data_IF_813737733027
#
_entry.id   IF_813737733027
#
_cell.length_a   1.000
_cell.length_b   1.000
_cell.length_c   1.000
_cell.angle_alpha   90.00
_cell.angle_beta   90.00
_cell.angle_gamma   90.00
#
_symmetry.space_group_name_H-M   'P 1'
#
loop_
_entity.id
_entity.type
_entity.pdbx_description
1 polymer ?
#
# COMPACT_ATOMS: atom_id res chain seq x y z
N UNK A 1 24.49 42.54 -39.49
CA UNK A 1 24.71 41.64 -38.28
C UNK A 1 23.11 41.48 -37.09
N UNK A 2 22.37 40.10 -37.90
CA UNK A 2 21.51 39.69 -36.73
C UNK A 2 21.95 39.43 -35.08
N UNK A 3 21.23 40.04 -34.15
CA UNK A 3 21.43 39.64 -32.67
C UNK A 3 20.94 38.26 -32.43
N UNK A 4 21.99 37.94 -32.01
CA UNK A 4 21.64 35.98 -31.44
C UNK A 4 20.59 36.41 -30.13
N UNK A 5 19.80 35.81 -30.37
CA UNK A 5 18.48 35.80 -28.67
C UNK A 5 19.86 34.58 -27.82
N UNK A 6 20.07 35.29 -26.89
CA UNK A 6 20.23 34.17 -25.91
C UNK A 6 19.17 33.85 -25.16
N UNK A 7 18.85 32.71 -25.09
CA UNK A 7 17.82 31.76 -24.68
C UNK A 7 18.88 31.47 -23.30
N UNK A 8 18.52 32.35 -21.89
CA UNK A 8 18.85 31.92 -20.38
C UNK A 8 17.82 30.91 -20.39
N UNK A 9 18.57 29.78 -20.51
CA UNK A 9 18.29 28.22 -19.56
C UNK A 9 18.81 28.77 -18.25
N UNK A 10 17.55 29.02 -17.27
CA UNK A 10 17.76 28.96 -15.85
C UNK A 10 18.18 28.07 -15.33
N UNK A 11 19.28 27.52 -14.89
CA UNK A 11 19.43 26.28 -14.51
C UNK A 11 18.82 26.55 -13.39
N UNK A 12 18.01 25.42 -12.96
CA UNK A 12 17.65 25.60 -11.25
C UNK A 12 19.07 25.22 -9.86
N UNK A 13 18.73 26.33 -8.87
CA UNK A 13 19.48 25.98 -8.00
C UNK A 13 19.04 24.83 -7.19
N UNK A 14 20.15 24.70 -6.64
CA UNK A 14 20.29 22.59 -5.88
C UNK A 14 19.07 23.14 -4.73
N UNK A 15 18.68 24.33 -4.41
CA UNK A 15 18.36 24.74 -3.02
C UNK A 15 16.80 24.58 -3.21
N UNK A 16 16.03 25.04 -4.57
CA UNK A 16 15.46 25.24 -5.30
C UNK A 16 14.41 24.13 -6.06
N UNK A 17 15.51 23.05 -6.94
CA UNK A 17 15.18 21.81 -6.86
C UNK A 17 15.16 21.29 -5.54
N UNK A 18 15.67 20.87 -4.35
CA UNK A 18 15.06 20.34 -3.27
C UNK A 18 13.61 20.71 -2.82
N UNK A 19 13.41 21.93 -2.97
CA UNK A 19 12.11 22.92 -2.64
C UNK A 19 10.90 21.91 -3.52
N UNK A 20 11.40 21.98 -4.62
CA UNK A 20 10.55 21.54 -5.97
C UNK A 20 10.37 20.00 -5.65
N UNK A 21 11.06 19.29 -5.59
CA UNK A 21 10.92 18.24 -5.59
C UNK A 21 9.87 17.52 -4.09
N UNK A 22 10.29 17.90 -3.46
CA UNK A 22 9.51 17.72 -2.13
C UNK A 22 8.27 18.32 -2.23
N UNK A 23 7.49 19.52 -3.04
CA UNK A 23 6.45 19.86 -3.32
C UNK A 23 5.75 19.17 -4.04
N UNK A 24 6.01 18.50 -5.53
CA UNK A 24 5.49 17.82 -6.45
C UNK A 24 5.31 16.73 -5.53
N UNK A 25 6.10 15.80 -4.71
CA UNK A 25 6.07 14.64 -4.44
C UNK A 25 4.96 14.77 -3.52
N UNK A 26 4.57 15.65 -2.35
CA UNK A 26 3.26 15.75 -1.51
C UNK A 26 2.17 15.92 -2.61
N UNK A 27 1.97 17.02 -3.62
CA UNK A 27 0.97 16.83 -4.54
C UNK A 27 0.59 15.89 -5.30
N UNK A 28 1.46 14.89 -5.82
CA UNK A 28 1.41 13.87 -6.64
C UNK A 28 1.02 12.50 -5.69
N UNK A 29 1.34 12.25 -4.74
CA UNK A 29 1.07 11.89 -3.54
C UNK A 29 -0.75 12.20 -3.24
N UNK A 30 -0.71 13.68 -3.10
CA UNK A 30 -2.41 14.06 -2.73
C UNK A 30 -3.07 13.39 -3.85
N UNK A 31 -3.03 13.67 -5.12
CA UNK A 31 -3.86 13.12 -6.11
C UNK A 31 -4.21 11.70 -6.23
N UNK A 32 -2.62 11.04 -5.80
CA UNK A 32 -2.83 9.34 -6.02
C UNK A 32 -3.84 9.14 -4.67
N UNK A 33 -3.34 9.68 -3.68
CA UNK A 33 -4.54 9.43 -2.53
C UNK A 33 -6.57 9.85 -2.92
N UNK A 34 -6.42 10.60 -3.69
CA UNK A 34 -8.10 11.19 -4.33
C UNK A 34 -8.37 9.91 -5.17
N UNK A 35 -7.52 9.70 -6.11
CA UNK A 35 -7.63 9.06 -7.17
C UNK A 35 -8.24 7.59 -6.65
N UNK A 36 -6.81 6.43 -5.91
CA UNK A 36 -6.81 5.12 -5.32
C UNK A 36 -7.65 5.09 -3.96
N UNK A 37 -7.83 6.26 -3.31
CA UNK A 37 -8.51 5.88 -1.55
C UNK A 37 -9.96 6.61 -1.80
N UNK A 38 -9.98 7.54 -2.61
CA UNK A 38 -11.27 8.62 -2.18
C UNK A 38 -12.31 8.50 -3.52
N UNK A 39 -11.49 7.78 -4.59
CA UNK A 39 -12.78 7.76 -5.86
C UNK A 39 -12.65 8.54 -6.26
N UNK A 40 -12.36 10.15 -5.80
CA UNK A 40 -12.46 11.51 -6.19
C UNK A 40 -11.28 12.45 -6.91
N UNK A 41 -11.37 12.02 -8.26
CA UNK A 41 -9.96 12.92 -8.57
C UNK A 41 -10.24 14.27 -9.10
N UNK A 42 -9.25 15.09 -9.06
CA UNK A 42 -9.68 16.79 -8.87
C UNK A 42 -8.71 17.21 -10.32
N UNK A 43 -7.73 16.58 -10.66
CA UNK A 43 -7.20 16.65 -12.11
C UNK A 43 -6.77 15.68 -12.87
N UNK A 44 -6.93 15.70 -14.47
CA UNK A 44 -7.11 15.05 -15.22
C UNK A 44 -5.85 13.94 -15.21
N UNK A 45 -5.95 12.54 -15.89
CA UNK A 45 -4.98 12.25 -15.93
C UNK A 45 -3.90 12.11 -17.08
N UNK A 46 -3.56 13.22 -18.09
CA UNK A 46 -2.73 14.16 -18.59
C UNK A 46 -2.03 15.37 -17.47
N UNK A 47 -2.65 15.79 -16.54
CA UNK A 47 -1.88 16.65 -15.90
C UNK A 47 -1.18 16.48 -14.89
N UNK A 48 -1.98 14.77 -14.24
CA UNK A 48 -1.04 13.68 -13.39
C UNK A 48 0.02 13.56 -13.87
N UNK A 49 0.21 13.17 -15.31
CA UNK A 49 1.31 12.44 -15.84
C UNK A 49 2.47 13.83 -16.10
N UNK A 50 1.68 15.22 -16.40
CA UNK A 50 3.03 16.17 -16.37
C UNK A 50 3.88 16.64 -14.97
N UNK A 51 2.92 16.56 -14.12
CA UNK A 51 3.05 16.34 -12.58
C UNK A 51 4.35 15.37 -12.03
N UNK A 52 4.23 14.35 -12.84
CA UNK A 52 4.78 12.71 -12.34
C UNK A 52 6.01 12.72 -13.33
N UNK A 53 6.54 13.13 -14.86
CA UNK A 53 7.16 13.41 -15.07
C UNK A 53 7.86 14.24 -15.17
N UNK A 54 7.60 15.81 -14.57
CA UNK A 54 8.35 16.66 -13.81
C UNK A 54 9.09 15.94 -13.00
N UNK A 55 8.74 15.28 -11.86
CA UNK A 55 9.34 14.91 -10.88
C UNK A 55 10.34 13.84 -10.84
N UNK A 56 10.35 13.10 -12.23
CA UNK A 56 10.99 12.00 -12.89
C UNK A 56 12.32 13.17 -13.24
N UNK A 57 12.52 14.02 -14.12
CA UNK A 57 12.80 14.72 -14.48
C UNK A 57 13.78 15.31 -13.25
N UNK A 58 13.29 15.53 -12.43
CA UNK A 58 14.25 16.76 -11.38
C UNK A 58 14.91 15.54 -10.63
N UNK A 59 14.47 14.20 -10.13
CA UNK A 59 15.23 13.45 -9.59
C UNK A 59 16.32 12.61 -10.55
N UNK A 60 16.26 12.71 -11.97
CA UNK A 60 17.45 12.17 -12.82
C UNK A 60 18.47 13.39 -12.39
N UNK A 61 18.18 15.01 -12.67
CA UNK A 61 19.46 15.96 -12.99
C UNK A 61 19.21 16.34 -11.27
N UNK A 62 19.19 15.70 -9.93
CA UNK A 62 19.53 15.79 -8.83
C UNK A 62 19.32 14.73 -7.99
N UNK A 63 19.90 13.59 -8.37
CA UNK A 63 19.88 12.28 -7.77
C UNK A 63 20.19 12.43 -6.08
N UNK A 64 21.09 13.56 -5.85
CA UNK A 64 21.10 13.16 -4.06
C UNK A 64 19.78 14.04 -3.69
N UNK A 65 19.01 13.96 -4.21
CA UNK A 65 17.30 14.66 -3.20
C UNK A 65 16.40 13.71 -3.51
N UNK A 66 16.69 12.21 -4.63
CA UNK A 66 15.76 11.35 -4.19
C UNK A 66 15.31 10.73 -3.25
N UNK A 67 14.09 10.90 -2.62
CA UNK A 67 13.44 9.90 -2.22
C UNK A 67 13.37 8.56 -1.57
N UNK A 68 13.71 7.72 -0.77
CA UNK A 68 13.16 6.27 -0.80
C UNK A 68 11.39 6.09 -1.05
N UNK A 69 11.05 7.23 -0.24
CA UNK A 69 9.17 7.47 -0.11
C UNK A 69 9.00 8.04 -1.65
N UNK A 70 10.05 8.30 -2.81
CA UNK A 70 9.30 9.43 -3.67
C UNK A 70 8.08 8.37 -4.15
N UNK A 71 7.11 9.28 -5.41
CA UNK A 71 5.72 8.37 -5.70
C UNK A 71 6.78 8.36 -6.85
N UNK A 72 7.90 8.54 -7.53
CA UNK A 72 8.22 7.84 -8.86
C UNK A 72 9.09 6.37 -8.68
N UNK A 73 9.07 5.67 -6.99
CA UNK A 73 9.35 4.69 -7.25
C UNK A 73 8.00 3.76 -7.22
N UNK A 74 7.12 3.77 -7.11
CA UNK A 74 5.99 3.10 -7.81
C UNK A 74 5.93 2.15 -8.91
N UNK A 75 6.65 2.96 -10.10
CA UNK A 75 7.29 2.09 -11.45
C UNK A 75 7.95 1.08 -10.76
N UNK A 76 7.68 -0.36 -11.15
CA UNK A 76 8.28 -1.12 -10.95
C UNK A 76 9.66 -1.39 -11.64
N UNK A 77 10.55 -2.14 -11.10
CA UNK A 77 12.10 -2.57 -11.60
C UNK A 77 11.89 -3.51 -12.28
N UNK A 78 12.52 -3.87 -13.70
CA UNK A 78 12.73 -4.67 -14.25
C UNK A 78 13.96 -5.57 -13.79
N UNK A 79 14.42 -5.41 -12.84
CA UNK A 79 15.56 -6.10 -12.08
C UNK A 79 15.02 -7.30 -11.40
N UNK A 80 15.07 -8.50 -11.63
CA UNK A 80 14.91 -10.07 -10.88
C UNK A 80 15.81 -9.94 -9.63
N UNK A 81 15.04 -10.47 -8.97
CA UNK A 81 15.77 -10.51 -7.47
C UNK A 81 14.88 -11.73 -6.90
N UNK A 82 15.24 -12.52 -6.07
CA UNK A 82 14.89 -13.42 -5.04
C UNK A 82 14.37 -12.90 -3.54
N UNK A 83 13.46 -13.45 -3.23
CA UNK A 83 13.38 -12.67 -2.20
C UNK A 83 14.13 -13.04 -0.83
N UNK A 84 14.18 -11.95 0.37
CA UNK A 84 14.62 -12.11 1.31
C UNK A 84 13.77 -13.01 2.11
N UNK A 85 14.26 -13.61 3.41
CA UNK A 85 13.68 -14.08 4.39
C UNK A 85 13.28 -12.64 5.07
N UNK A 86 12.55 -12.43 5.72
CA UNK A 86 11.86 -11.36 7.08
C UNK A 86 11.71 -12.25 7.99
N UNK A 87 12.06 -11.65 9.51
CA UNK A 87 11.18 -12.11 10.86
C UNK A 87 10.36 -11.52 11.14
N UNK A 88 9.41 -11.83 11.31
CA UNK A 88 7.94 -10.73 11.51
C UNK A 88 8.43 -10.47 13.06
N UNK A 89 8.27 -9.01 13.21
CA UNK A 89 8.44 -8.48 14.31
C UNK A 89 7.52 -9.12 15.73
N UNK A 90 6.50 -9.44 14.97
CA UNK A 90 5.01 -10.08 16.07
C UNK A 90 4.41 -10.74 15.31
N UNK A 91 4.05 -12.42 15.88
CA UNK A 91 3.56 -13.28 15.21
C UNK A 91 2.16 -12.78 14.22
N UNK A 92 1.92 -13.40 13.16
CA UNK A 92 1.17 -13.06 12.47
C UNK A 92 -0.22 -14.61 12.74
N UNK A 93 -1.16 -14.44 12.86
CA UNK A 93 -1.90 -15.55 13.60
C UNK A 93 -2.86 -15.72 12.38
N UNK A 94 -3.31 -17.21 12.25
CA UNK A 94 -4.44 -17.33 11.37
C UNK A 94 -5.69 -17.25 12.32
N UNK A 95 -7.12 -17.09 11.88
CA UNK A 95 -8.25 -17.33 12.19
C UNK A 95 -8.48 -18.78 12.34
N UNK A 96 -9.32 -19.46 13.51
CA UNK A 96 -10.09 -20.80 13.37
C UNK A 96 -11.42 -20.30 12.72
N UNK A 97 -11.97 -21.64 11.67
CA UNK A 97 -12.91 -21.34 10.71
C UNK A 97 -13.90 -21.94 11.56
N UNK A 98 -15.20 -21.25 11.15
CA UNK A 98 -16.72 -22.35 11.72
C UNK A 98 -17.47 -22.45 10.09
N UNK A 99 -18.24 -23.65 10.35
CA UNK A 99 -18.97 -23.69 8.78
C UNK A 99 -20.61 -23.56 9.31
N UNK A 100 -21.02 -23.90 10.45
CA UNK A 100 -22.69 -23.81 10.43
C UNK A 100 -22.34 -22.76 12.26
N UNK A 101 -23.68 -22.64 12.52
CA UNK A 101 -24.17 -21.45 13.24
C UNK A 101 -23.79 -21.96 14.77
N UNK A 102 -23.85 -23.25 14.95
CA UNK A 102 -24.08 -24.08 15.82
C UNK A 102 -22.38 -24.19 16.70
N UNK A 103 -21.32 -24.42 15.43
CA UNK A 103 -19.77 -24.32 15.93
C UNK A 103 -19.43 -23.23 16.23
N UNK A 104 -20.09 -21.67 15.47
CA UNK A 104 -20.18 -20.41 16.13
C UNK A 104 -20.69 -20.12 17.69
N UNK A 105 -21.89 -20.04 17.71
CA UNK A 105 -22.21 -20.53 19.25
C UNK A 105 -21.82 -21.17 20.47
N UNK A 106 -21.06 -22.15 19.82
CA UNK A 106 -19.92 -23.30 20.80
C UNK A 106 -18.69 -22.54 21.34
N UNK A 107 -18.28 -21.57 20.24
CA UNK A 107 -17.29 -20.40 20.21
C UNK A 107 -17.54 -19.73 21.29
N UNK A 108 -19.06 -18.65 20.36
CA UNK A 108 -19.39 -17.80 21.45
C UNK A 108 -19.37 -18.21 22.93
N UNK A 109 -20.21 -19.32 23.04
CA UNK A 109 -20.16 -19.56 24.77
C UNK A 109 -18.90 -19.77 25.26
N UNK A 110 -18.19 -20.52 24.72
CA UNK A 110 -16.78 -20.68 25.29
C UNK A 110 -15.55 -19.46 25.91
N UNK A 111 -16.02 -18.62 24.40
CA UNK A 111 -15.08 -17.03 24.90
C UNK A 111 -15.61 -16.18 25.60
N UNK A 112 -17.02 -15.92 25.65
CA UNK A 112 -17.63 -14.37 25.69
C UNK A 112 -18.85 -14.51 25.34
N UNK A 113 -19.71 -14.83 26.36
CA UNK A 113 -21.19 -15.27 25.31
C UNK A 113 -22.09 -13.30 25.78
N UNK A 114 -21.67 -12.25 26.53
CA UNK A 114 -21.94 -11.70 26.94
C UNK A 114 -20.99 -10.67 26.06
N UNK A 115 -20.29 -10.72 25.29
CA UNK A 115 -19.24 -10.07 24.75
C UNK A 115 -19.78 -9.37 23.28
N UNK A 116 -19.06 -8.19 23.50
CA UNK A 116 -19.53 -7.04 22.03
C UNK A 116 -18.33 -7.80 21.02
N UNK A 117 -19.05 -7.44 19.92
CA UNK A 117 -18.02 -8.60 18.56
C UNK A 117 -18.35 -7.42 17.56
N UNK A 118 -17.18 -7.63 17.06
CA UNK A 118 -16.80 -7.08 15.63
C UNK A 118 -16.87 -7.77 14.46
N UNK A 119 -17.81 -7.59 13.55
CA UNK A 119 -18.07 -8.40 12.04
C UNK A 119 -17.51 -8.12 11.41
N UNK A 120 -17.00 -8.34 10.58
CA UNK A 120 -16.21 -8.07 9.55
C UNK A 120 -16.16 -8.50 8.47
N UNK A 121 -16.28 -8.22 6.62
CA UNK A 121 -16.09 -8.89 5.56
C UNK A 121 -14.85 -9.56 5.61
N UNK A 122 -14.70 -10.97 5.63
CA UNK A 122 -13.22 -11.42 4.92
C UNK A 122 -12.78 -11.08 3.92
N UNK A 123 -12.07 -10.58 3.45
CA UNK A 123 -11.12 -10.28 2.33
C UNK A 123 -10.18 -11.62 2.13
N UNK A 124 -10.52 -12.23 0.84
CA UNK A 124 -10.35 -12.93 -0.11
C UNK A 124 -9.07 -12.67 -0.50
N UNK A 125 -7.98 -12.68 -0.18
CA UNK A 125 -6.46 -12.14 -1.13
C UNK A 125 -5.39 -12.69 -0.61
N UNK A 126 -4.62 -12.02 -0.62
CA UNK A 126 -2.78 -12.48 0.04
C UNK A 126 -2.10 -11.94 1.49
N UNK A 127 -2.27 -12.30 2.23
CA UNK A 127 -2.14 -11.43 3.84
C UNK A 127 -0.86 -11.18 3.69
N UNK A 128 -0.52 -9.89 4.20
CA UNK A 128 0.60 -9.37 4.06
C UNK A 128 0.74 -7.81 5.08
N UNK A 129 1.84 -8.06 5.73
CA UNK A 129 2.42 -7.26 6.49
C UNK A 129 3.20 -5.54 6.27
N UNK A 130 2.82 -4.47 6.51
CA UNK A 130 2.83 -3.35 6.08
C UNK A 130 4.03 -2.88 7.22
N UNK A 131 5.36 -2.51 7.11
CA UNK A 131 6.03 -2.38 8.40
C UNK A 131 6.58 -0.77 7.82
N UNK A 132 6.16 0.22 8.63
CA UNK A 132 6.45 1.71 8.60
C UNK A 132 7.15 2.10 9.68
N UNK A 133 7.96 2.87 9.14
CA UNK A 133 9.35 3.48 10.45
C UNK A 133 9.38 4.77 9.73
N UNK A 134 8.86 5.47 10.89
CA UNK A 134 8.83 7.12 11.27
C UNK A 134 8.16 7.46 10.02
N UNK A 135 7.03 6.81 9.92
CA UNK A 135 6.16 7.23 8.56
C UNK A 135 6.37 6.77 7.15
N UNK A 136 7.45 5.99 6.97
CA UNK A 136 8.01 5.30 5.71
C UNK A 136 8.11 3.69 5.69
N UNK A 137 7.72 3.28 4.77
CA UNK A 137 7.79 1.75 4.50
C UNK A 137 8.77 1.56 4.08
N UNK A 138 9.12 0.56 4.90
CA UNK A 138 10.77 0.34 4.81
C UNK A 138 10.31 -1.37 4.26
N UNK A 139 9.26 -2.34 4.74
CA UNK A 139 9.47 -3.68 4.39
C UNK A 139 8.01 -4.12 4.24
N UNK A 140 7.18 -4.70 3.09
CA UNK A 140 6.25 -5.09 2.54
C UNK A 140 5.95 -6.98 2.81
N UNK A 141 6.03 -7.53 4.22
CA UNK A 141 6.13 -8.96 4.16
C UNK A 141 5.16 -9.83 3.88
N UNK A 142 4.96 -10.59 3.50
CA UNK A 142 3.90 -12.02 3.09
C UNK A 142 4.29 -13.02 4.74
N UNK A 143 2.75 -13.21 5.02
CA UNK A 143 2.04 -13.81 5.92
C UNK A 143 3.56 -15.61 6.11
N UNK A 144 3.45 -15.85 5.36
CA UNK A 144 4.53 -17.25 5.17
C UNK A 144 4.10 -18.50 6.14
N UNK A 145 4.88 -18.47 7.17
CA UNK A 145 4.58 -19.17 8.74
C UNK A 145 3.95 -18.54 10.06
N UNK A 146 3.74 -17.41 9.46
CA UNK A 146 3.24 -17.00 10.77
C UNK A 146 4.79 -15.96 11.55
N UNK A 147 5.73 -16.59 11.13
CA UNK A 147 6.62 -16.37 12.19
C UNK A 147 7.88 -15.35 10.80
N UNK A 148 7.89 -16.55 9.79
CA UNK A 148 8.84 -15.82 8.99
C UNK A 148 7.93 -15.99 7.50
N UNK A 149 8.43 -14.52 6.54
CA UNK A 149 7.72 -14.14 5.41
C UNK A 149 8.85 -14.00 4.43
N UNK A 150 8.32 -13.96 2.96
CA UNK A 150 9.10 -13.11 2.41
C UNK A 150 8.74 -11.80 2.26
N UNK A 151 10.27 -10.80 2.52
CA UNK A 151 9.92 -9.55 1.62
C UNK A 151 9.40 -9.21 0.38
N UNK A 152 8.58 -9.03 -0.21
CA UNK A 152 7.72 -8.42 -1.16
C UNK A 152 7.93 -6.96 -1.71
N UNK A 153 8.94 -6.44 -0.80
CA UNK A 153 8.81 -4.90 -0.19
C UNK A 153 8.60 -3.82 -1.89
N UNK A 154 9.29 -4.56 -2.97
CA UNK A 154 9.57 -3.68 -4.26
C UNK A 154 8.50 -4.27 -5.26
N UNK A 155 7.74 -4.82 -4.78
CA UNK A 155 6.31 -5.80 -5.71
C UNK A 155 5.18 -4.80 -4.73
N UNK A 156 5.19 -4.63 -4.02
CA UNK A 156 4.38 -3.66 -2.48
C UNK A 156 4.48 -2.23 -3.07
N UNK A 157 5.60 -2.03 -3.14
CA UNK A 157 5.38 -0.73 -3.29
C UNK A 157 5.04 0.02 -5.21
N UNK A 158 4.48 -1.12 -6.25
CA UNK A 158 4.10 -0.68 -7.05
C UNK A 158 2.62 -0.90 -6.76
N UNK A 159 2.16 -1.35 -5.84
CA UNK A 159 0.69 -1.20 -5.56
C UNK A 159 -0.15 0.26 -5.34
N UNK A 160 -0.49 0.56 -6.49
CA UNK A 160 -1.18 2.36 -6.29
C UNK A 160 -1.72 2.41 -4.89
N UNK A 161 -2.45 2.20 -3.70
CA UNK A 161 -3.35 2.43 -2.67
C UNK A 161 -2.21 2.27 -1.56
N UNK A 162 -1.18 2.14 -2.21
CA UNK A 162 -0.12 1.86 -0.63
C UNK A 162 0.47 3.02 -0.45
N UNK A 163 0.40 3.98 0.61
CA UNK A 163 1.48 5.08 0.31
C UNK A 163 2.80 5.02 0.67
N UNK A 164 3.80 5.16 0.08
CA UNK A 164 5.12 4.92 0.74
C UNK A 164 5.44 6.24 2.04
N UNK A 165 4.59 7.07 2.05
CA UNK A 165 4.84 7.65 2.95
C UNK A 165 3.64 8.07 3.74
N UNK A 166 3.16 7.84 4.93
CA UNK A 166 2.16 8.35 6.20
C UNK A 166 2.12 9.82 6.16
N UNK A 167 1.12 10.10 6.49
CA UNK A 167 1.28 11.98 6.92
C UNK A 167 1.65 12.06 8.17
N UNK A 168 1.80 11.17 9.29
CA UNK A 168 2.59 11.53 10.55
C UNK A 168 3.79 10.49 10.40
N UNK A 169 4.96 11.12 11.09
CA UNK A 169 5.68 10.34 11.43
C UNK A 169 5.66 9.29 12.09
N UNK A 170 4.67 8.26 12.12
CA UNK A 170 4.62 7.12 12.93
C UNK A 170 5.39 5.91 12.66
N UNK A 171 5.64 5.13 13.92
CA UNK A 171 6.14 3.88 13.40
C UNK A 171 4.87 2.90 13.60
N UNK A 172 4.35 1.86 12.61
CA UNK A 172 3.47 1.33 12.72
C UNK A 172 3.48 0.29 12.14
N UNK A 173 2.96 -1.24 12.43
CA UNK A 173 2.77 -2.42 11.34
C UNK A 173 1.26 -2.32 10.93
N UNK A 174 1.66 -2.41 9.63
CA UNK A 174 -0.12 -2.98 9.12
C UNK A 174 -0.42 -4.26 8.88
N UNK A 175 -1.29 -4.79 9.40
CA UNK A 175 -1.35 -5.97 8.69
C UNK A 175 -3.14 -5.98 7.73
N UNK A 176 -2.85 -6.69 6.38
CA UNK A 176 -3.70 -6.21 4.96
C UNK A 176 -3.56 -7.48 4.67
N UNK A 177 -4.38 -7.14 3.59
CA UNK A 177 -5.28 -8.28 2.44
C UNK A 177 -4.69 -7.34 1.33
N UNK A 178 -3.68 -7.93 0.13
CA UNK A 178 -3.67 -7.98 -1.18
C UNK A 178 -4.55 -8.41 -1.97
N UNK A 179 -5.60 -7.50 -3.13
CA UNK A 179 -6.61 -8.44 -3.82
C UNK A 179 -6.99 -7.77 -4.29
N UNK A 180 -7.77 -8.57 -5.77
CA UNK A 180 -8.05 -7.84 -6.60
C UNK A 180 -10.00 -7.87 -6.70
N UNK A 181 -10.48 -6.76 -7.41
CA UNK A 181 -11.63 -6.99 -7.36
C UNK A 181 -12.31 -7.77 -8.10
N UNK A 182 -13.65 -8.37 -8.15
CA UNK A 182 -13.74 -9.53 -9.28
C UNK A 182 -13.95 -8.81 -10.76
N UNK A 183 -14.11 -7.59 -11.03
CA UNK A 183 -14.25 -6.94 -12.57
C UNK A 183 -12.72 -6.72 -12.46
N UNK A 184 -11.56 -6.55 -11.99
CA UNK A 184 -10.54 -6.18 -11.99
C UNK A 184 -9.65 -7.42 -12.38
N UNK A 185 -10.42 -8.96 -11.83
CA UNK A 185 -9.83 -10.13 -12.14
C UNK A 185 -10.48 -10.65 -13.18
N UNK A 186 -11.54 -10.20 -13.91
CA UNK A 186 -12.06 -10.50 -15.00
C UNK A 186 -11.72 -10.03 -16.62
N UNK A 187 -11.78 -8.59 -16.19
CA UNK A 187 -10.83 -7.84 -17.21
C UNK A 187 -9.14 -8.37 -17.45
N UNK A 188 -8.78 -8.50 -16.43
CA UNK A 188 -7.19 -8.78 -16.90
C UNK A 188 -6.73 -10.18 -17.15
N UNK A 189 -7.82 -11.19 -16.70
CA UNK A 189 -7.99 -12.77 -17.04
C UNK A 189 -8.09 -12.68 -18.14
N UNK A 190 -9.19 -12.54 -19.08
CA UNK A 190 -9.74 -11.97 -20.10
C UNK A 190 -8.67 -11.65 -21.17
N UNK A 191 -7.69 -10.51 -20.73
CA UNK A 191 -6.52 -10.31 -21.70
C UNK A 191 -5.10 -11.38 -21.57
N UNK A 192 -4.97 -12.41 -20.69
CA UNK A 192 -4.75 -14.06 -20.31
C UNK A 192 -4.96 -14.82 -20.69
N UNK A 193 -6.03 -14.85 -21.85
CA UNK A 193 -6.63 -16.28 -22.15
C UNK A 193 -7.38 -16.85 -20.93
N UNK A 194 -8.39 -16.52 -19.94
CA UNK A 194 -8.55 -17.00 -19.15
C UNK A 194 -7.73 -18.08 -17.65
N UNK A 195 -6.32 -18.08 -17.82
CA UNK A 195 -5.21 -19.07 -17.42
C UNK A 195 -5.71 -18.64 -16.04
N UNK A 196 -5.89 -17.84 -15.41
CA UNK A 196 -5.97 -17.74 -13.81
C UNK A 196 -7.12 -18.14 -13.34
N UNK A 197 -7.49 -18.89 -12.14
CA UNK A 197 -8.28 -19.72 -11.82
C UNK A 197 -9.23 -19.24 -10.43
N UNK A 198 -9.02 -17.95 -10.04
CA UNK A 198 -9.45 -17.09 -9.11
C UNK A 198 -8.70 -16.08 -8.85
N UNK A 199 -9.39 -14.80 -7.72
CA UNK A 199 -8.42 -13.36 -7.94
C UNK A 199 -7.61 -13.63 -6.88
N UNK A 200 -7.84 -14.14 -5.71
CA UNK A 200 -6.97 -15.16 -4.34
C UNK A 200 -5.65 -15.21 -5.12
N UNK A 201 -5.42 -15.80 -5.70
CA UNK A 201 -4.48 -17.13 -6.92
C UNK A 201 -3.72 -16.29 -7.39
N UNK A 202 -4.22 -15.51 -7.96
CA UNK A 202 -3.59 -14.04 -8.74
C UNK A 202 -2.76 -13.10 -8.23
N UNK A 203 -3.69 -12.97 -7.13
CA UNK A 203 -3.15 -11.47 -6.14
C UNK A 203 -1.89 -11.88 -5.03
N UNK A 204 -1.90 -13.75 -4.94
CA UNK A 204 -0.50 -14.05 -4.02
C UNK A 204 0.21 -14.35 -4.88
N UNK A 205 -0.22 -14.83 -6.41
CA UNK A 205 1.49 -15.33 -7.33
C UNK A 205 1.42 -13.93 -7.73
N UNK A 206 0.84 -12.51 -7.65
CA UNK A 206 1.26 -11.12 -8.21
C UNK A 206 2.49 -10.68 -7.36
N UNK A 207 2.06 -10.77 -6.10
CA UNK A 207 2.69 -9.89 -4.97
C UNK A 207 4.39 -10.95 -4.99
N UNK A 208 4.26 -11.91 -5.56
CA UNK A 208 5.23 -12.76 -5.64
C UNK A 208 5.97 -12.69 -7.28
N UNK A 209 5.92 -11.78 -7.76
CA UNK A 209 6.73 -11.96 -9.43
C UNK A 209 8.13 -11.58 -9.15
N UNK A 210 8.93 -12.16 -9.81
CA UNK A 210 10.41 -11.79 -9.15
C UNK A 210 11.03 -10.17 -9.96
N UNK A 211 10.31 -9.77 -10.62
CA UNK A 211 10.28 -8.62 -11.68
C UNK A 211 8.98 -7.84 -11.43
N UNK A 212 9.12 -6.78 -10.34
CA UNK A 212 8.35 -6.29 -10.11
C UNK A 212 7.25 -4.67 -10.51
N UNK A 213 8.09 -4.82 -12.18
CA UNK A 213 7.50 -4.42 -13.22
C UNK A 213 6.14 -5.14 -13.96
N UNK A 214 5.84 -6.57 -13.41
CA UNK A 214 5.12 -7.05 -13.52
C UNK A 214 4.30 -7.35 -12.83
N UNK A 215 4.44 -7.23 -11.57
CA UNK A 215 2.99 -6.59 -10.27
C UNK A 215 2.57 -5.07 -10.86
N UNK A 216 3.62 -4.09 -11.47
CA UNK A 216 2.90 -3.28 -11.78
C UNK A 216 1.64 -2.89 -12.21
N UNK A 217 1.72 -4.26 -13.24
CA UNK A 217 0.77 -4.48 -14.24
C UNK A 217 -0.36 -4.47 -14.31
N UNK A 218 -0.80 -5.34 -12.69
CA UNK A 218 -2.15 -5.90 -12.07
C UNK A 218 -2.60 -4.83 -11.40
N UNK A 219 -3.66 -5.34 -11.71
CA UNK A 219 -5.02 -4.26 -10.60
C UNK A 219 -4.37 -4.52 -9.54
N UNK A 220 -3.84 -4.48 -8.50
CA UNK A 220 -3.72 -5.04 -7.38
C UNK A 220 -4.39 -4.12 -6.29
N UNK A 221 -5.05 -4.04 -5.03
CA UNK A 221 -5.35 -3.12 -3.84
C UNK A 221 -5.14 -3.82 -2.62
N UNK A 222 -5.16 -2.77 -1.77
CA UNK A 222 -5.17 -3.29 -0.12
C UNK A 222 -6.01 -3.08 0.52
N UNK A 223 -6.54 -4.08 1.45
CA UNK A 223 -7.26 -3.87 2.71
C UNK A 223 -6.61 -3.65 3.78
N UNK A 224 -6.50 -2.87 4.57
CA UNK A 224 -6.00 -3.20 6.13
C UNK A 224 -7.05 -3.16 7.10
N UNK A 225 -6.61 -4.27 7.99
CA UNK A 225 -8.12 -4.63 9.00
C UNK A 225 -7.28 -4.38 10.23
N UNK A 226 -5.87 -4.86 10.51
CA UNK A 226 -5.56 -5.00 11.71
C UNK A 226 -3.83 -4.22 12.30
N UNK A 227 -3.41 -3.08 12.93
CA UNK A 227 -2.57 -2.43 12.90
C UNK A 227 -1.58 -2.62 14.73
N UNK A 228 -0.52 -2.64 14.65
CA UNK A 228 -0.24 -2.37 15.85
C UNK A 228 0.91 -1.51 16.04
N UNK A 229 1.14 -0.13 17.08
CA UNK A 229 1.83 0.73 17.36
C UNK A 229 3.10 -0.20 18.36
N UNK A 230 4.29 -0.33 18.26
CA UNK A 230 5.25 -1.13 19.52
C UNK A 230 5.64 -0.13 19.73
N UNK A 231 5.56 1.27 19.49
CA UNK A 231 6.53 3.19 20.02
C UNK A 231 5.54 3.53 21.44
N UNK A 232 3.97 2.89 21.32
CA UNK A 232 2.85 3.42 21.87
C UNK A 232 2.44 2.53 23.21
N UNK A 233 2.60 3.53 24.33
CA UNK A 233 2.16 2.56 25.46
C UNK A 233 0.66 2.12 25.47
N UNK A 234 0.40 0.49 26.16
CA UNK A 234 -0.50 -0.19 25.71
C UNK A 234 -1.91 0.41 25.92
N UNK A 235 -2.89 1.47 25.94
CA UNK A 235 -3.82 1.67 25.59
C UNK A 235 -4.67 1.50 25.21
N UNK A 236 -4.76 0.86 24.52
CA UNK A 236 -6.00 0.68 22.90
C UNK A 236 -6.76 -0.64 23.09
N UNK A 237 -7.56 -0.40 24.14
CA UNK A 237 -8.67 -1.47 24.57
C UNK A 237 -9.50 -1.81 23.50
N UNK A 238 -9.90 -1.23 22.42
CA UNK A 238 -10.97 -1.26 21.76
C UNK A 238 -10.59 -1.03 20.20
N UNK A 239 -10.86 -1.93 19.25
CA UNK A 239 -10.56 -1.85 17.70
C UNK A 239 -11.31 -0.43 17.32
N UNK A 240 -12.61 -0.28 17.87
CA UNK A 240 -13.18 1.12 17.61
C UNK A 240 -12.56 2.59 18.36
N UNK A 241 -11.42 2.38 19.08
CA UNK A 241 -10.47 3.52 19.39
C UNK A 241 -9.29 3.63 18.20
N UNK A 242 -9.09 2.94 17.97
CA UNK A 242 -7.84 2.52 16.54
C UNK A 242 -7.96 3.99 15.37
N UNK A 243 -9.56 3.42 14.77
CA UNK A 243 -10.32 4.15 13.93
C UNK A 243 -10.18 5.76 13.81
N UNK A 244 -10.12 6.62 14.63
CA UNK A 244 -9.91 8.46 14.69
C UNK A 244 -8.71 8.19 14.15
N UNK A 245 -7.40 7.57 14.66
CA UNK A 245 -6.26 7.79 14.28
C UNK A 245 -5.95 7.25 13.18
N UNK A 246 -7.02 6.02 12.27
CA UNK A 246 -6.68 5.61 10.53
C UNK A 246 -6.78 6.49 9.74
N UNK A 247 -7.86 7.60 9.98
CA UNK A 247 -8.02 8.44 8.97
C UNK A 247 -6.74 9.46 8.67
N UNK A 248 -5.78 9.42 9.47
CA UNK A 248 -4.70 10.36 9.09
C UNK A 248 -3.88 9.20 7.82
N UNK A 249 -3.80 8.32 8.43
CA UNK A 249 -3.33 6.92 8.10
C UNK A 249 -3.55 6.53 6.18
N UNK A 250 -4.18 7.28 5.90
CA UNK A 250 -5.05 6.96 3.91
C UNK A 250 -5.36 5.47 3.53
N UNK A 251 -4.93 4.90 4.51
CA UNK A 251 -5.89 3.55 3.89
C UNK A 251 -7.28 3.38 3.85
N UNK A 252 -8.39 2.63 2.95
CA UNK A 252 -9.85 2.48 3.44
C UNK A 252 -9.80 1.83 4.56
N UNK A 253 -10.78 1.87 6.00
CA UNK A 253 -11.14 1.06 6.80
C UNK A 253 -12.75 1.02 6.41
N UNK A 254 -13.12 0.09 7.08
CA UNK A 254 -14.52 0.13 6.57
C UNK A 254 -15.50 0.10 8.43
N UNK A 255 -15.76 1.49 8.75
CA UNK A 255 -16.63 1.25 9.76
C UNK A 255 -17.78 0.78 9.81
N UNK A 256 -18.19 -0.13 9.97
CA UNK A 256 -19.33 -0.61 10.14
C UNK A 256 -19.92 0.62 10.86
N UNK A 257 -21.17 1.27 10.63
CA UNK A 257 -21.89 2.21 11.42
C UNK A 257 -22.93 1.09 12.72
N UNK A 258 -23.16 1.65 13.54
CA UNK A 258 -24.36 0.38 14.00
C UNK A 258 -25.62 0.63 13.04
N UNK A 259 -25.96 -0.09 12.97
CA UNK A 259 -27.61 -0.19 12.56
C UNK A 259 -28.34 0.20 14.03
#
# INVERSE_FOLDING_TARGET
MPKKKEDSQKTLSEKEAKGLIAKLSDEIRHHQYLYYVKNDPKISDFDFDQLFRRLQDLEEEFPQFKDLASPTLVVGSDLDKDFEKFQHKLPVLSLINTYNDNELLEWVNKTDPEGLYSVEWKIDGASIVLYYENGILKNGVTRGSGGIGDDVTDNIRTIRNIPLRLPEPITVYLRGEVFMTFKDFEEFNALSSGKYANPRNLSAGSIKQKNSSDTAKRPLRIFTYDATFPNMEKNLKHTKKFFPNSKSLRFQFRLTRPL
#
